data_IF_879847984366
#
_entry.id   IF_879847984366
#
_cell.length_a   1.000
_cell.length_b   1.000
_cell.length_c   1.000
_cell.angle_alpha   90.00
_cell.angle_beta   90.00
_cell.angle_gamma   90.00
#
_symmetry.space_group_name_H-M   'P 1'
#
loop_
_entity.id
_entity.type
_entity.pdbx_description
1 polymer ?
#
# COMPACT_ATOMS: atom_id res chain seq x y z
N UNK A 1 -22.14 -58.38 0.33
CA UNK A 1 -21.87 -57.47 -0.84
C UNK A 1 -22.56 -56.23 -1.29
N UNK A 2 -24.07 -55.93 -1.22
CA UNK A 2 -24.29 -54.84 -0.83
C UNK A 2 -23.89 -53.58 -0.15
N UNK A 3 -23.77 -53.89 0.97
CA UNK A 3 -23.11 -53.11 1.89
C UNK A 3 -21.26 -52.44 2.01
N UNK A 4 -20.53 -53.76 1.36
CA UNK A 4 -19.04 -53.15 0.55
C UNK A 4 -19.43 -52.55 -0.63
N UNK A 5 -20.22 -52.67 -1.35
CA UNK A 5 -20.21 -52.00 -2.14
C UNK A 5 -20.69 -50.44 -2.21
N UNK A 6 -21.67 -50.00 -1.07
CA UNK A 6 -22.27 -48.95 -1.20
C UNK A 6 -20.39 -48.05 -0.31
N UNK A 7 -19.83 -48.71 0.37
CA UNK A 7 -18.97 -48.05 1.30
C UNK A 7 -17.86 -47.71 -0.04
N UNK A 8 -17.13 -48.59 -0.49
CA UNK A 8 -16.68 -48.42 -1.70
C UNK A 8 -16.79 -47.22 -2.46
N UNK A 9 -18.51 -47.08 -3.14
CA UNK A 9 -19.19 -45.99 -3.97
C UNK A 9 -18.61 -44.55 -2.85
N UNK A 10 -19.37 -44.49 -1.35
CA UNK A 10 -18.86 -43.39 -1.19
C UNK A 10 -17.34 -42.81 -0.20
N UNK A 11 -16.31 -43.97 -0.22
CA UNK A 11 -14.92 -43.78 -0.71
C UNK A 11 -14.15 -42.89 -1.57
N UNK A 12 -15.12 -43.89 -2.78
CA UNK A 12 -14.65 -43.06 -4.45
C UNK A 12 -15.68 -41.68 -4.48
N UNK A 13 -16.77 -41.51 -4.07
CA UNK A 13 -17.05 -39.76 -4.55
C UNK A 13 -16.18 -39.34 -3.58
N UNK A 14 -16.01 -39.73 -2.23
CA UNK A 14 -15.02 -38.41 -1.17
C UNK A 14 -13.97 -38.01 -1.85
N UNK A 15 -13.26 -38.72 -2.52
CA UNK A 15 -11.81 -38.87 -3.14
C UNK A 15 -11.96 -37.81 -4.42
N UNK A 16 -13.63 -37.83 -4.88
CA UNK A 16 -13.53 -37.13 -6.27
C UNK A 16 -13.93 -35.90 -5.46
N UNK A 17 -14.69 -35.70 -4.74
CA UNK A 17 -14.94 -34.21 -4.04
C UNK A 17 -13.44 -33.58 -3.26
N UNK A 18 -12.65 -34.49 -3.31
CA UNK A 18 -11.17 -34.01 -2.39
C UNK A 18 -10.08 -33.64 -3.76
N UNK A 19 -10.86 -34.20 -4.70
CA UNK A 19 -9.56 -33.83 -5.99
C UNK A 19 -9.90 -32.74 -6.82
N UNK A 20 -11.32 -32.40 -6.38
CA UNK A 20 -11.81 -30.95 -6.92
C UNK A 20 -11.78 -29.75 -6.19
N UNK A 21 -11.23 -30.47 -5.51
CA UNK A 21 -10.72 -28.30 -4.55
C UNK A 21 -8.81 -28.48 -4.30
N UNK A 22 -7.74 -28.89 -5.45
CA UNK A 22 -6.89 -28.70 -5.49
C UNK A 22 -6.41 -27.85 -6.94
N UNK A 23 -6.94 -27.18 -7.67
CA UNK A 23 -6.68 -26.05 -8.36
C UNK A 23 -7.38 -24.38 -8.72
N UNK A 24 -7.39 -23.89 -7.44
CA UNK A 24 -7.26 -22.47 -7.24
C UNK A 24 -6.26 -22.39 -7.65
N UNK A 25 -6.60 -21.47 -8.98
CA UNK A 25 -5.20 -20.49 -9.43
C UNK A 25 -5.11 -19.50 -8.85
N UNK A 26 -4.99 -18.93 -7.66
CA UNK A 26 -4.54 -18.19 -6.95
C UNK A 26 -3.08 -17.38 -7.86
N UNK A 27 -3.76 -16.56 -8.06
CA UNK A 27 -4.60 -15.13 -7.18
C UNK A 27 -5.66 -15.00 -8.54
N UNK A 28 -7.09 -15.25 -7.98
CA UNK A 28 -8.42 -14.72 -7.98
C UNK A 28 -8.48 -13.46 -8.10
N UNK A 29 -8.86 -12.47 -9.23
CA UNK A 29 -8.52 -10.87 -9.04
C UNK A 29 -9.12 -10.64 -8.13
N UNK A 30 -8.38 -9.34 -7.07
CA UNK A 30 -8.92 -9.12 -6.22
C UNK A 30 -10.18 -8.18 -6.39
N UNK A 31 -10.97 -8.84 -5.68
CA UNK A 31 -12.17 -7.56 -5.77
C UNK A 31 -11.81 -6.08 -5.35
N UNK A 32 -11.07 -6.33 -4.25
CA UNK A 32 -10.80 -5.35 -3.76
C UNK A 32 -9.45 -4.14 -4.75
N UNK A 33 -8.78 -4.95 -5.27
CA UNK A 33 -7.67 -4.34 -6.57
C UNK A 33 -7.69 -4.66 -7.74
N UNK A 34 -8.65 -3.81 -8.37
CA UNK A 34 -8.56 -4.50 -10.09
C UNK A 34 -7.28 -4.81 -10.87
N UNK A 35 -7.46 -5.06 -11.97
CA UNK A 35 -6.14 -5.33 -12.64
C UNK A 35 -5.68 -3.77 -12.91
N UNK A 36 -4.55 -3.78 -13.00
CA UNK A 36 -3.72 -2.89 -13.06
C UNK A 36 -2.94 -1.89 -11.48
N UNK A 37 -3.64 -2.62 -10.81
CA UNK A 37 -3.92 -1.65 -9.48
C UNK A 37 -1.96 -1.48 -9.35
N UNK A 38 -1.35 -2.20 -9.06
CA UNK A 38 -0.37 -1.87 -8.94
C UNK A 38 1.16 -1.63 -10.79
N UNK A 39 0.07 -0.80 -11.21
CA UNK A 39 1.11 -0.42 -12.31
C UNK A 39 0.80 0.85 -12.95
N UNK A 40 1.98 1.54 -12.31
CA UNK A 40 2.26 3.31 -12.83
C UNK A 40 1.15 3.71 -13.62
N UNK A 41 0.48 4.29 -13.99
CA UNK A 41 -0.37 5.13 -15.09
C UNK A 41 -1.02 4.06 -15.45
N UNK A 42 -1.74 3.45 -14.54
CA UNK A 42 -2.93 2.30 -15.33
C UNK A 42 -3.98 2.98 -14.79
N UNK A 43 -5.17 3.07 -15.35
CA UNK A 43 -6.56 3.48 -14.94
C UNK A 43 -6.92 3.37 -14.07
N UNK A 44 -6.78 2.27 -12.81
CA UNK A 44 -7.08 1.61 -11.63
C UNK A 44 -5.76 1.95 -10.80
N UNK A 45 -5.07 2.65 -11.33
CA UNK A 45 -3.54 2.40 -10.26
C UNK A 45 -3.82 3.44 -8.59
N UNK A 46 -3.54 2.27 -8.13
CA UNK A 46 -3.46 2.47 -6.32
C UNK A 46 -3.23 3.78 -6.26
N UNK A 47 -1.71 4.88 -6.56
CA UNK A 47 -1.54 6.15 -6.40
C UNK A 47 -2.40 6.60 -7.02
N UNK A 48 -3.12 6.98 -7.73
CA UNK A 48 -4.19 7.39 -8.32
C UNK A 48 -5.25 7.87 -7.06
N UNK A 49 -5.42 6.36 -6.97
CA UNK A 49 -6.92 6.17 -5.98
C UNK A 49 -6.20 7.10 -4.47
N UNK A 50 -4.81 6.84 -3.99
CA UNK A 50 -4.95 7.09 -3.06
C UNK A 50 -5.12 9.08 -2.19
N UNK A 51 -4.72 9.25 -3.75
CA UNK A 51 -4.87 10.63 -4.19
C UNK A 51 -6.04 11.61 -3.94
N UNK A 52 -6.77 10.52 -4.27
CA UNK A 52 -8.70 10.73 -4.45
C UNK A 52 -8.85 10.77 -3.41
N UNK A 53 -8.66 9.03 -2.46
CA UNK A 53 -9.66 9.20 -1.40
C UNK A 53 -9.06 9.01 -0.04
N UNK A 54 -7.73 8.81 -0.13
CA UNK A 54 -7.04 8.52 0.85
C UNK A 54 -6.51 7.36 1.49
N UNK A 55 -6.21 6.53 2.55
CA UNK A 55 -5.92 5.08 2.71
C UNK A 55 -6.37 4.69 4.18
N UNK A 56 -7.43 5.78 4.68
CA UNK A 56 -8.39 5.16 5.64
C UNK A 56 -8.75 3.88 5.56
N UNK A 57 -9.80 3.90 4.63
CA UNK A 57 -10.16 2.29 3.84
C UNK A 57 -9.15 1.27 3.81
N UNK A 58 -8.20 1.36 3.38
CA UNK A 58 -6.90 0.40 3.33
C UNK A 58 -6.63 -0.14 4.67
N UNK A 59 -6.34 0.24 5.87
CA UNK A 59 -6.18 -0.04 7.10
C UNK A 59 -6.90 -1.00 7.40
N UNK A 60 -8.07 -1.38 7.28
CA UNK A 60 -8.97 -2.15 8.01
C UNK A 60 -8.18 -3.65 7.65
N UNK A 61 -7.46 -3.84 6.31
CA UNK A 61 -6.83 -5.57 5.90
C UNK A 61 -5.39 -5.05 5.69
N UNK A 62 -4.84 -3.92 5.62
CA UNK A 62 -3.65 -3.69 5.68
C UNK A 62 -2.28 -3.36 6.53
N UNK A 63 -3.19 -3.16 8.14
CA UNK A 63 -2.87 -2.89 9.33
C UNK A 63 -3.61 -1.22 9.62
N UNK A 64 -3.46 -1.08 10.83
CA UNK A 64 -3.51 0.57 11.04
C UNK A 64 -2.20 1.33 11.08
N UNK A 65 -0.96 0.54 11.29
CA UNK A 65 0.21 0.80 10.26
C UNK A 65 0.54 1.06 9.12
N UNK A 66 -0.39 0.62 8.65
CA UNK A 66 0.17 0.43 7.35
C UNK A 66 1.07 -0.43 6.97
N UNK A 67 1.86 -1.52 7.72
CA UNK A 67 3.22 -2.26 7.53
C UNK A 67 2.96 -3.93 7.11
N UNK A 68 1.19 -3.70 6.53
CA UNK A 68 1.21 -4.89 5.56
C UNK A 68 -0.32 -6.17 6.64
N UNK A 69 -1.04 -5.70 8.23
CA UNK A 69 -1.74 -6.21 8.19
C UNK A 69 -1.89 -8.00 7.98
N UNK A 70 -3.34 -8.10 7.69
CA UNK A 70 -3.27 -9.36 7.37
C UNK A 70 -3.20 -9.62 5.94
N UNK A 71 -2.77 -9.00 5.27
CA UNK A 71 -2.64 -9.48 3.77
C UNK A 71 -0.93 -9.80 3.57
N UNK A 72 -0.31 -9.29 4.50
CA UNK A 72 1.61 -9.10 4.59
C UNK A 72 1.92 -8.51 3.49
N UNK A 73 1.07 -6.98 2.84
CA UNK A 73 1.98 -5.72 2.03
C UNK A 73 1.17 -4.63 2.27
N UNK A 74 2.58 -4.02 2.58
CA UNK A 74 2.56 -3.20 3.24
C UNK A 74 3.08 -1.67 2.35
N UNK A 75 2.46 -0.29 2.66
CA UNK A 75 2.75 0.27 1.85
C UNK A 75 4.17 0.62 1.85
N UNK A 76 5.26 0.75 2.52
CA UNK A 76 6.55 1.20 2.93
C UNK A 76 7.56 -0.48 2.38
N UNK A 77 6.71 -1.42 1.82
CA UNK A 77 7.06 -2.07 0.49
C UNK A 77 7.98 -1.68 -0.55
N UNK A 78 7.02 -0.28 -1.01
CA UNK A 78 7.21 0.64 -2.26
C UNK A 78 8.25 1.56 -1.70
N UNK A 79 7.14 2.27 -0.70
CA UNK A 79 7.04 3.79 -0.43
C UNK A 79 7.52 4.13 0.66
N UNK A 80 8.78 4.92 0.74
CA UNK A 80 9.83 5.26 1.97
C UNK A 80 9.31 5.81 2.68
N UNK A 81 8.85 7.03 2.69
CA UNK A 81 8.17 8.25 3.27
C UNK A 81 6.20 8.04 3.47
N UNK A 82 5.89 7.26 2.69
CA UNK A 82 4.32 7.87 2.66
C UNK A 82 3.91 6.06 2.78
N UNK A 83 2.66 6.27 3.34
CA UNK A 83 1.78 7.46 4.29
C UNK A 83 2.83 7.88 5.40
N UNK A 84 2.87 9.50 5.16
CA UNK A 84 3.75 9.60 6.48
C UNK A 84 3.25 9.81 7.76
N UNK A 85 4.42 10.15 9.11
CA UNK A 85 3.52 9.54 10.38
C UNK A 85 3.13 11.35 10.88
N UNK A 86 2.15 10.42 11.99
CA UNK A 86 1.03 12.31 12.42
C UNK A 86 2.26 12.69 12.49
N UNK A 87 3.18 12.76 13.10
CA UNK A 87 4.57 13.57 13.74
C UNK A 87 5.28 14.51 12.26
N UNK A 88 5.13 14.11 11.42
CA UNK A 88 5.86 14.41 10.42
C UNK A 88 6.25 16.12 10.00
N UNK A 89 5.23 16.43 10.82
CA UNK A 89 5.36 18.26 10.58
C UNK A 89 5.25 18.79 11.72
N UNK A 90 5.65 17.94 12.54
CA UNK A 90 6.15 18.61 14.10
C UNK A 90 7.58 18.91 14.14
N UNK A 91 8.02 20.19 14.50
CA UNK A 91 9.12 20.24 14.65
C UNK A 91 10.34 20.00 15.34
N UNK A 92 9.54 19.61 16.71
CA UNK A 92 10.19 18.87 17.84
C UNK A 92 10.06 17.20 17.99
N UNK A 93 10.00 16.78 16.73
CA UNK A 93 9.88 15.42 16.74
C UNK A 93 10.92 14.91 15.90
N UNK A 94 11.54 13.88 16.39
CA UNK A 94 12.63 13.05 15.62
C UNK A 94 12.41 12.54 14.17
N UNK A 95 11.12 12.19 14.85
CA UNK A 95 10.26 11.38 12.92
C UNK A 95 9.69 12.47 12.21
N UNK A 96 10.15 13.72 12.02
CA UNK A 96 9.68 14.57 11.03
C UNK A 96 10.47 15.07 9.62
N UNK A 97 9.90 15.50 8.72
CA UNK A 97 10.73 15.80 8.00
C UNK A 97 11.64 16.31 7.53
N UNK A 98 12.04 17.12 8.43
CA UNK A 98 13.35 17.96 8.60
C UNK A 98 14.82 17.01 8.71
N UNK A 99 14.32 16.12 9.62
CA UNK A 99 14.85 15.03 9.93
C UNK A 99 15.50 14.33 9.27
N UNK A 100 14.71 13.32 8.46
CA UNK A 100 14.33 13.02 7.32
C UNK A 100 15.26 13.11 6.01
N UNK A 101 14.98 14.83 5.53
CA UNK A 101 15.90 14.95 4.73
C UNK A 101 17.12 15.32 5.27
N UNK A 102 17.10 15.50 6.46
CA UNK A 102 19.19 15.96 7.03
C UNK A 102 19.59 14.27 6.68
N UNK A 103 19.37 13.50 7.18
CA UNK A 103 19.43 12.05 7.43
C UNK A 103 19.49 11.91 5.77
N UNK A 104 18.77 12.32 4.60
CA UNK A 104 19.18 12.18 3.58
C UNK A 104 19.84 12.73 2.43
N UNK A 105 21.14 13.60 3.28
CA UNK A 105 22.25 14.73 2.41
C UNK A 105 21.22 15.62 2.13
N UNK A 106 20.43 16.22 2.78
CA UNK A 106 19.33 17.53 1.91
C UNK A 106 18.78 16.93 0.53
N UNK A 107 18.48 15.88 0.18
CA UNK A 107 17.72 15.13 -0.73
C UNK A 107 16.21 15.81 -0.73
N UNK A 108 15.79 16.36 -1.69
CA UNK A 108 14.47 16.35 -1.64
C UNK A 108 13.36 15.57 -3.06
N UNK A 109 14.24 14.80 -3.94
CA UNK A 109 14.05 14.07 -4.77
C UNK A 109 12.86 13.21 -5.29
N UNK A 110 12.81 12.32 -3.97
CA UNK A 110 11.75 11.78 -3.50
C UNK A 110 10.45 12.52 -3.55
N UNK A 111 10.54 13.35 -2.59
CA UNK A 111 9.31 14.33 -2.36
C UNK A 111 8.73 14.37 -3.53
N UNK A 112 9.58 15.28 -4.94
CA UNK A 112 9.33 15.93 -6.02
C UNK A 112 7.85 14.88 -6.82
N UNK A 113 8.16 13.64 -6.17
CA UNK A 113 7.11 12.66 -6.90
C UNK A 113 5.92 13.14 -6.82
N UNK A 114 5.63 13.71 -5.49
CA UNK A 114 4.26 13.80 -5.12
C UNK A 114 4.03 15.85 -5.18
N UNK A 115 5.33 16.17 -4.71
CA UNK A 115 5.26 17.82 -3.87
C UNK A 115 5.10 18.48 -5.12
N UNK A 116 5.68 18.15 -6.58
CA UNK A 116 6.09 18.67 -7.75
C UNK A 116 7.88 18.75 -8.10
N UNK A 117 8.24 18.58 -9.18
CA UNK A 117 9.57 19.33 -9.52
C UNK A 117 9.65 20.42 -8.23
N UNK A 118 9.22 21.29 -8.63
CA UNK A 118 9.65 22.87 -7.93
C UNK A 118 9.00 22.94 -6.51
N UNK A 119 8.17 21.59 -5.98
CA UNK A 119 7.96 21.70 -4.35
C UNK A 119 6.71 22.53 -4.17
N UNK A 120 6.20 22.90 -4.62
CA UNK A 120 5.12 23.75 -5.05
C UNK A 120 3.68 23.38 -4.78
N UNK A 121 3.81 21.87 -4.79
CA UNK A 121 2.51 21.26 -4.21
C UNK A 121 2.43 19.98 -5.30
N UNK A 122 2.29 19.91 -6.45
CA UNK A 122 2.38 18.69 -7.19
C UNK A 122 0.91 18.20 -7.35
N UNK A 123 0.85 17.02 -7.27
CA UNK A 123 -0.39 16.48 -6.86
C UNK A 123 -0.59 16.50 -5.33
N UNK A 124 0.41 16.82 -4.25
CA UNK A 124 -0.24 16.54 -3.10
C UNK A 124 -1.11 17.84 -2.59
N UNK A 125 -0.65 19.09 -3.25
CA UNK A 125 -1.09 19.93 -2.82
C UNK A 125 -0.17 20.91 -1.93
N UNK A 126 0.49 20.44 -1.41
CA UNK A 126 1.04 20.55 -0.11
C UNK A 126 2.43 21.04 -0.53
N UNK A 127 2.50 22.54 -0.28
CA UNK A 127 3.53 23.50 -0.84
C UNK A 127 4.80 23.04 0.27
N UNK A 128 5.87 23.46 0.03
CA UNK A 128 6.97 23.67 0.66
C UNK A 128 7.29 25.07 1.58
N UNK A 129 7.28 25.92 1.16
CA UNK A 129 6.76 27.32 0.65
C UNK A 129 5.68 27.97 1.54
N UNK A 130 4.99 26.98 2.10
CA UNK A 130 4.27 26.81 3.15
C UNK A 130 4.69 27.67 4.39
N UNK A 131 5.60 27.19 4.29
CA UNK A 131 6.35 26.75 5.86
C UNK A 131 7.59 27.09 5.71
N UNK A 132 8.05 27.27 4.79
CA UNK A 132 10.06 27.58 4.37
C UNK A 132 10.41 28.74 3.66
N UNK A 133 9.94 29.65 3.57
CA UNK A 133 9.80 30.99 2.67
C UNK A 133 11.28 31.25 2.12
N UNK A 134 11.74 31.49 0.98
CA UNK A 134 13.17 31.25 0.51
C UNK A 134 14.14 30.49 0.74
N UNK A 135 13.67 29.36 0.91
CA UNK A 135 14.26 28.18 0.88
C UNK A 135 15.39 27.84 1.95
N UNK A 136 14.36 28.65 3.47
CA UNK A 136 15.34 28.19 4.68
C UNK A 136 15.00 26.60 5.23
N UNK A 137 16.38 25.93 5.44
CA UNK A 137 15.64 24.63 5.49
C UNK A 137 16.60 24.50 7.08
N UNK A 138 16.38 25.75 7.87
CA UNK A 138 16.88 25.30 9.17
C UNK A 138 15.82 25.33 10.21
N UNK A 139 16.17 24.78 11.02
CA UNK A 139 14.91 24.74 12.68
C UNK A 139 15.71 26.15 13.07
#
# INVERSE_FOLDING_TARGET
MKKTLIVLNTILALILVLSYCSTDKNPLPSVSHPEGWNTSGAENFHGSKVLEVGYSSCKSCHGVDLKGGDTGKGCFDCHQTYPHPDEWTDFDSDNNHGEYIEANSGSTDYCKSCHGSDLTGGKSGISCFSCHPAGSLSK
#
